data_IF_223755383228
#
_entry.id   IF_223755383228
#
_cell.length_a   1.000
_cell.length_b   1.000
_cell.length_c   1.000
_cell.angle_alpha   90.00
_cell.angle_beta   90.00
_cell.angle_gamma   90.00
#
_symmetry.space_group_name_H-M   'P 1'
#
loop_
_entity.id
_entity.type
_entity.pdbx_description
1 polymer ?
#
# COMPACT_ATOMS: atom_id res chain seq x y z
N UNK A 1 -5.76 9.76 3.88
CA UNK A 1 -4.61 10.12 3.07
C UNK A 1 -4.27 9.40 2.05
N UNK A 2 -3.38 10.01 1.46
CA UNK A 2 -3.16 9.07 0.20
C UNK A 2 -1.96 7.72 0.11
N UNK A 3 -1.21 7.31 1.13
CA UNK A 3 0.02 6.50 0.88
C UNK A 3 0.91 6.72 0.45
N UNK A 4 1.16 8.27 0.58
CA UNK A 4 2.64 8.43 -0.44
C UNK A 4 3.58 8.45 0.73
N UNK A 5 3.08 8.72 2.14
CA UNK A 5 4.15 9.31 3.06
C UNK A 5 4.46 7.78 3.99
N UNK A 6 5.10 7.75 3.90
CA UNK A 6 6.04 6.08 4.54
C UNK A 6 5.14 6.23 6.35
N UNK A 7 5.35 7.49 6.88
CA UNK A 7 5.22 7.37 8.26
C UNK A 7 3.58 7.71 8.10
N UNK A 8 2.90 7.75 7.61
CA UNK A 8 1.47 7.47 7.53
C UNK A 8 1.21 5.83 7.47
N UNK A 9 1.70 5.20 7.24
CA UNK A 9 1.19 4.03 6.71
C UNK A 9 2.04 2.33 8.10
N UNK A 10 1.07 2.53 8.48
CA UNK A 10 1.61 0.93 10.28
C UNK A 10 1.09 0.19 9.81
N UNK A 11 1.93 -0.89 10.55
CA UNK A 11 1.41 -2.64 10.73
C UNK A 11 -0.05 -2.51 11.36
N UNK A 12 -0.19 -3.35 10.28
CA UNK A 12 -1.71 -3.51 10.96
C UNK A 12 -3.13 -2.32 10.09
N UNK A 13 -2.54 -1.75 9.87
CA UNK A 13 -3.24 -0.47 8.88
C UNK A 13 -3.99 -1.33 7.82
N UNK A 14 -5.19 -0.89 7.72
CA UNK A 14 -6.20 -1.01 6.89
C UNK A 14 -5.74 -0.38 5.43
N UNK A 15 -5.77 -0.75 3.94
CA UNK A 15 -5.52 0.05 3.31
C UNK A 15 -5.79 -0.18 2.16
N UNK A 16 -5.75 0.38 1.01
CA UNK A 16 -6.54 0.16 -0.41
C UNK A 16 -5.10 -0.12 -1.48
N UNK A 17 -4.48 -1.01 -1.93
CA UNK A 17 -3.20 -0.67 -2.44
C UNK A 17 -3.71 -1.02 -3.96
N UNK A 18 -2.62 -0.65 -5.22
CA UNK A 18 -2.56 -1.06 -6.50
C UNK A 18 -1.56 -1.93 -6.56
N UNK A 19 -2.19 -3.18 -7.05
CA UNK A 19 -0.85 -4.47 -7.78
C UNK A 19 -0.09 -3.93 -8.74
N UNK A 20 1.28 -4.90 -9.05
CA UNK A 20 1.48 -4.44 -10.08
C UNK A 20 0.60 -4.73 -11.40
N UNK A 21 -0.21 -5.93 -11.42
CA UNK A 21 -1.33 -6.13 -12.88
C UNK A 21 -2.45 -4.84 -13.13
N UNK A 22 -2.82 -4.43 -12.03
CA UNK A 22 -3.41 -3.90 -11.94
C UNK A 22 -3.50 -1.99 -11.98
N UNK A 23 -2.13 -1.49 -12.31
CA UNK A 23 -1.80 -0.55 -12.31
C UNK A 23 -2.32 0.30 -13.62
N UNK A 24 -2.21 -0.73 -14.82
CA UNK A 24 -2.86 0.48 -16.10
C UNK A 24 -4.32 0.33 -15.78
N UNK A 25 -4.93 0.01 -14.72
CA UNK A 25 -6.56 -0.24 -14.28
C UNK A 25 -7.13 0.84 -13.36
N UNK A 26 -6.44 0.64 -12.51
CA UNK A 26 -6.31 1.18 -11.01
C UNK A 26 -7.47 0.67 -10.18
N UNK A 27 -7.29 -0.84 -10.69
CA UNK A 27 -8.07 -1.34 -9.60
C UNK A 27 -7.76 -1.53 -8.49
N UNK A 28 -8.77 -1.05 -7.25
CA UNK A 28 -7.71 -1.26 -5.42
C UNK A 28 -8.10 -2.74 -4.96
N UNK A 29 -7.08 -3.04 -4.43
CA UNK A 29 -7.42 -4.50 -3.01
C UNK A 29 -6.89 -4.00 -1.90
N UNK A 30 -7.94 -4.12 -1.09
CA UNK A 30 -8.21 -3.99 0.43
C UNK A 30 -7.23 -4.85 0.82
N UNK A 31 -6.60 -4.42 2.02
CA UNK A 31 -5.91 -5.61 2.99
C UNK A 31 -5.48 -5.08 4.43
N UNK A 32 -4.37 -5.44 4.86
CA UNK A 32 -3.88 -5.05 6.06
C UNK A 32 -2.80 -5.17 6.36
N UNK A 33 -1.48 -4.02 6.10
CA UNK A 33 -0.44 -4.31 6.12
C UNK A 33 0.60 -4.76 7.60
N UNK A 34 0.57 -5.87 6.73
CA UNK A 34 2.27 -6.89 6.89
C UNK A 34 3.60 -6.61 7.22
N UNK A 35 4.21 -5.86 5.86
CA UNK A 35 5.51 -5.20 5.87
C UNK A 35 5.26 -4.21 5.03
N UNK A 36 6.38 -3.45 5.09
CA UNK A 36 6.38 -1.64 4.65
C UNK A 36 8.01 -2.20 3.86
N UNK A 37 7.97 -2.26 2.21
CA UNK A 37 8.97 -2.65 1.56
C UNK A 37 9.64 -1.19 0.85
N UNK A 38 9.12 -0.37 1.02
CA UNK A 38 9.42 1.18 0.65
C UNK A 38 10.47 1.60 1.78
N UNK A 39 12.01 1.90 1.31
CA UNK A 39 12.81 2.62 1.99
C UNK A 39 12.45 3.72 2.60
N UNK A 40 12.41 4.91 1.72
CA UNK A 40 12.06 6.23 1.46
C UNK A 40 10.82 6.64 2.23
N UNK A 41 11.01 7.40 2.76
CA UNK A 41 9.95 8.31 3.52
C UNK A 41 8.64 8.53 2.83
N UNK A 42 8.88 8.99 1.22
CA UNK A 42 8.20 9.09 0.35
C UNK A 42 8.19 8.66 -0.93
N UNK A 43 7.04 8.70 -1.78
CA UNK A 43 7.10 8.15 -2.83
C UNK A 43 5.60 8.31 -3.83
N UNK A 44 5.78 8.73 -4.85
CA UNK A 44 4.83 9.12 -5.81
C UNK A 44 3.61 8.32 -5.85
N UNK A 45 3.98 7.47 -6.22
CA UNK A 45 3.13 6.49 -6.81
C UNK A 45 2.24 5.13 -5.32
N UNK A 46 2.74 5.79 -4.41
CA UNK A 46 2.44 5.19 -2.98
C UNK A 46 3.64 4.28 -2.44
N UNK A 47 3.61 4.16 -1.43
CA UNK A 47 4.47 3.32 -0.49
C UNK A 47 4.15 1.81 -0.65
N UNK A 48 5.14 1.07 -1.00
CA UNK A 48 5.00 -0.29 -1.47
C UNK A 48 5.44 -1.02 -0.30
N UNK A 49 3.81 -1.96 -0.24
CA UNK A 49 3.97 -2.94 1.20
C UNK A 49 3.46 -4.19 0.23
N UNK A 50 3.15 -5.16 1.82
CA UNK A 50 3.07 -6.68 1.75
C UNK A 50 2.16 -6.42 2.44
N UNK A 51 0.46 -7.18 2.13
CA UNK A 51 -0.27 -7.22 2.95
C UNK A 51 -0.78 -8.95 3.11
N UNK A 52 -1.35 -8.96 4.78
CA UNK A 52 -1.47 -10.25 5.69
C UNK A 52 -2.34 -10.92 4.37
N UNK A 53 -3.23 -10.20 3.57
CA UNK A 53 -4.28 -11.46 2.96
C UNK A 53 -3.07 -11.86 1.67
N UNK A 54 -3.11 -13.26 1.71
CA UNK A 54 -2.21 -13.73 0.87
C UNK A 54 -0.65 -13.45 0.02
N UNK A 55 -0.06 -12.23 1.43
CA UNK A 55 1.40 -11.77 0.93
C UNK A 55 1.08 -10.83 -0.34
N UNK A 56 -0.08 -10.62 -0.74
CA UNK A 56 -0.17 -9.34 -1.84
C UNK A 56 1.11 -8.21 -1.54
N UNK A 57 1.74 -7.89 -2.93
CA UNK A 57 1.91 -6.97 -2.56
C UNK A 57 2.01 -5.65 -3.74
N UNK A 58 2.13 -4.53 -3.32
CA UNK A 58 1.52 -3.34 -4.31
C UNK A 58 1.70 -1.98 -3.67
N UNK A 59 1.32 -0.99 -4.26
CA UNK A 59 1.10 0.39 -3.92
C UNK A 59 0.26 0.93 -2.90
N UNK A 60 0.64 1.73 -2.14
CA UNK A 60 -0.59 2.46 -1.02
C UNK A 60 -1.16 3.20 -1.91
N UNK A 61 -2.23 3.20 -1.95
CA UNK A 61 -3.52 4.49 -3.08
C UNK A 61 -3.97 5.69 -2.04
N UNK A 62 -4.61 4.34 -0.67
CA UNK A 62 -5.59 5.16 0.13
C UNK A 62 -5.73 4.43 1.45
N UNK A 63 -6.07 4.88 2.89
CA UNK A 63 -4.91 5.02 3.81
C UNK A 63 -6.59 4.45 4.33
N UNK A 64 -7.32 3.90 4.92
CA UNK A 64 -8.49 3.68 5.69
C UNK A 64 -8.65 3.66 7.18
N UNK A 65 -8.10 3.02 7.71
CA UNK A 65 -7.69 2.91 8.91
C UNK A 65 -6.30 3.14 9.58
#
# INVERSE_FOLDING_TARGET
MNGQNRDDIKIGAEVDIVLKKDQPTGILTRGHVKRILTNSKFHPHGIKVMLNEKDMVGRVQKIID
#
